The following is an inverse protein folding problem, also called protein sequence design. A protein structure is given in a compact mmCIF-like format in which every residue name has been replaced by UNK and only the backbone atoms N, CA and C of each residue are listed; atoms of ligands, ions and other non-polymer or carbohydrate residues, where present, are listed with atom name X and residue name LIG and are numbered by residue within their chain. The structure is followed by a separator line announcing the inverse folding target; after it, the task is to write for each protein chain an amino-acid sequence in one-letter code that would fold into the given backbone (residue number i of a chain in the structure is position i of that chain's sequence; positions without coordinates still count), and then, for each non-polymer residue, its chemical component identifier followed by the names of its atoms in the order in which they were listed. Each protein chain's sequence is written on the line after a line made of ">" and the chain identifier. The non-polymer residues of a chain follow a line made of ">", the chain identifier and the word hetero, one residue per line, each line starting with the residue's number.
data_IF_195499857365
#
_entry.id   IF_195499857365
#
_cell.length_a   1.000
_cell.length_b   1.000
_cell.length_c   1.000
_cell.angle_alpha   90.00
_cell.angle_beta   90.00
_cell.angle_gamma   90.00
#
_symmetry.space_group_name_H-M   'P 1'
#
loop_
_entity.id
_entity.type
_entity.pdbx_description
1 polymer ?
#
# COMPACT_ATOMS: atom_id res chain seq x y z
N UNK A 1 -34.81 -41.15 -31.88
CA UNK A 1 -34.21 -40.75 -30.30
C UNK A 1 -33.14 -39.42 -30.66
N UNK A 2 -33.84 -38.30 -30.17
CA UNK A 2 -33.21 -36.87 -30.67
C UNK A 2 -33.28 -36.22 -28.99
N UNK A 3 -31.72 -36.42 -29.02
CA UNK A 3 -31.35 -35.37 -27.40
C UNK A 3 -31.37 -34.30 -28.18
N UNK A 4 -32.68 -33.64 -26.92
CA UNK A 4 -32.50 -31.95 -27.05
C UNK A 4 -31.52 -31.39 -25.97
N UNK A 5 -30.39 -30.95 -26.25
CA UNK A 5 -29.41 -30.26 -25.42
C UNK A 5 -30.25 -29.04 -25.19
N UNK A 6 -30.34 -28.80 -23.83
CA UNK A 6 -30.72 -27.25 -23.33
C UNK A 6 -29.13 -26.80 -23.03
N UNK A 7 -29.37 -25.67 -23.71
CA UNK A 7 -28.27 -25.19 -23.20
C UNK A 7 -28.63 -24.29 -22.12
N UNK A 8 -28.24 -23.87 -20.83
CA UNK A 8 -28.12 -23.37 -19.43
C UNK A 8 -27.31 -22.46 -19.83
N UNK A 9 -27.81 -20.82 -20.01
CA UNK A 9 -26.89 -19.85 -19.86
C UNK A 9 -26.95 -19.59 -18.20
N UNK A 10 -26.26 -19.72 -17.62
CA UNK A 10 -25.80 -19.51 -16.09
C UNK A 10 -25.74 -17.64 -16.37
N UNK A 11 -26.16 -17.08 -16.09
CA UNK A 11 -26.11 -15.59 -16.02
C UNK A 11 -24.95 -15.06 -14.52
N UNK A 12 -24.18 -15.35 -14.82
CA UNK A 12 -23.27 -14.77 -13.18
C UNK A 12 -23.92 -13.16 -13.31
N UNK A 13 -24.23 -12.69 -12.12
CA UNK A 13 -24.54 -11.53 -11.75
C UNK A 13 -23.50 -10.87 -11.22
N UNK A 14 -22.36 -10.39 -11.77
CA UNK A 14 -21.47 -9.89 -10.98
C UNK A 14 -22.12 -8.10 -9.69
N UNK A 15 -22.35 -8.47 -8.45
CA UNK A 15 -22.41 -7.69 -8.45
C UNK A 15 -21.02 -6.07 -8.30
N UNK A 16 -21.42 -5.74 -8.97
CA UNK A 16 -20.17 -4.48 -9.10
C UNK A 16 -20.48 -3.60 -7.87
N UNK A 17 -20.53 -3.72 -6.42
CA UNK A 17 -20.41 -2.87 -5.76
C UNK A 17 -19.90 -2.00 -6.29
N UNK A 18 -20.57 -0.53 -6.37
CA UNK A 18 -19.97 0.98 -6.46
C UNK A 18 -18.94 1.41 -5.35
N UNK A 19 -18.17 1.18 -4.91
CA UNK A 19 -17.28 2.35 -4.33
C UNK A 19 -17.79 3.40 -4.84
N UNK A 20 -17.48 4.53 -4.37
CA UNK A 20 -17.46 5.58 -4.41
C UNK A 20 -16.01 5.82 -5.69
N UNK A 21 -16.05 5.70 -6.76
CA UNK A 21 -14.57 5.68 -7.93
C UNK A 21 -13.65 6.20 -7.33
N UNK A 22 -13.08 7.20 -6.95
CA UNK A 22 -12.13 8.32 -7.06
C UNK A 22 -11.13 8.07 -5.60
N UNK A 23 -10.27 7.15 -5.77
CA UNK A 23 -8.99 6.88 -4.30
C UNK A 23 -8.00 8.57 -4.67
N UNK A 24 -7.83 9.20 -3.76
CA UNK A 24 -6.50 9.91 -4.11
C UNK A 24 -5.27 9.24 -3.69
N UNK A 25 -4.46 9.42 -4.93
CA UNK A 25 -3.11 9.50 -4.82
C UNK A 25 -2.70 9.37 -3.70
N UNK A 26 -1.83 8.21 -3.14
CA UNK A 26 -0.71 8.56 -1.92
C UNK A 26 0.97 8.71 -2.47
N UNK A 27 1.42 10.04 -2.05
CA UNK A 27 3.27 9.96 -2.18
C UNK A 27 3.77 10.85 -1.33
N UNK A 28 5.19 9.99 -1.18
CA UNK A 28 6.11 9.96 -0.40
C UNK A 28 7.59 11.49 -1.19
N UNK A 29 7.76 12.41 -0.30
CA UNK A 29 8.86 13.50 -0.72
C UNK A 29 9.56 13.61 0.11
N UNK A 30 10.30 13.31 0.20
CA UNK A 30 12.16 13.60 0.54
C UNK A 30 13.13 14.94 0.77
N UNK A 31 13.09 16.01 1.33
CA UNK A 31 13.26 17.31 1.39
C UNK A 31 15.29 17.35 1.91
N UNK A 32 15.34 16.66 2.96
CA UNK A 32 16.60 16.43 3.70
C UNK A 32 17.30 15.57 3.71
N UNK A 33 18.45 14.73 3.69
CA UNK A 33 19.23 14.10 3.64
C UNK A 33 21.09 14.29 4.38
N UNK A 34 20.94 15.32 4.93
CA UNK A 34 22.20 15.85 5.56
C UNK A 34 22.97 15.24 6.77
N UNK A 35 24.12 15.41 6.58
CA UNK A 35 25.18 13.75 7.07
C UNK A 35 24.55 12.75 6.56
N UNK A 36 23.73 12.48 5.44
CA UNK A 36 24.33 11.18 4.92
C UNK A 36 25.19 11.05 3.49
N UNK A 37 25.91 10.08 3.35
CA UNK A 37 26.70 10.22 2.06
C UNK A 37 25.44 9.97 0.59
N UNK A 38 26.15 10.33 -0.36
CA UNK A 38 25.42 9.85 -1.68
C UNK A 38 24.75 8.71 -1.65
N UNK A 39 25.71 7.64 -1.53
CA UNK A 39 25.13 6.27 -1.85
C UNK A 39 24.13 6.07 -0.71
N UNK A 40 24.06 6.19 0.53
CA UNK A 40 23.18 6.38 1.55
C UNK A 40 22.06 7.26 1.29
N UNK A 41 21.91 8.40 0.66
CA UNK A 41 21.33 8.97 0.52
C UNK A 41 20.24 8.32 -0.83
N UNK A 42 21.04 7.31 -1.93
CA UNK A 42 20.43 6.89 -3.16
C UNK A 42 19.34 5.76 -2.26
N UNK A 43 19.44 5.18 -1.38
CA UNK A 43 18.50 3.94 -0.64
C UNK A 43 17.13 4.79 -0.35
N UNK A 44 16.89 6.04 -0.22
CA UNK A 44 15.37 6.54 -0.08
C UNK A 44 14.48 6.34 -1.23
N UNK A 45 14.81 6.40 -2.44
CA UNK A 45 13.97 6.55 -3.77
C UNK A 45 14.13 4.84 -3.77
N UNK A 46 14.43 4.16 -3.40
CA UNK A 46 14.00 2.61 -3.30
C UNK A 46 13.20 2.24 -2.41
N UNK A 47 13.21 2.98 -1.01
CA UNK A 47 12.56 3.07 0.41
C UNK A 47 11.06 3.73 -0.08
N UNK A 48 10.80 4.55 -0.94
CA UNK A 48 9.71 5.46 -1.43
C UNK A 48 8.64 4.42 -2.34
N UNK A 49 9.64 3.72 -3.34
CA UNK A 49 8.82 3.33 -4.12
C UNK A 49 8.48 1.64 -3.78
N UNK A 50 9.10 1.26 -2.22
CA UNK A 50 8.31 0.05 -1.77
C UNK A 50 7.60 0.50 -0.88
N UNK A 51 7.05 1.44 -0.23
CA UNK A 51 6.22 1.91 0.43
C UNK A 51 5.22 2.20 -0.08
N UNK A 52 5.40 2.85 -1.23
CA UNK A 52 4.05 3.23 -2.88
C UNK A 52 3.57 2.23 -3.46
N UNK A 53 4.67 1.14 -3.50
CA UNK A 53 4.12 -0.47 -3.92
C UNK A 53 3.19 -0.81 -3.26
N UNK A 54 3.04 -0.51 -1.73
CA UNK A 54 2.26 -1.59 -0.94
C UNK A 54 0.69 -0.25 -0.50
N UNK A 55 0.78 1.01 -0.52
CA UNK A 55 0.01 1.85 -0.24
C UNK A 55 -0.71 2.77 -1.89
N UNK A 56 -1.45 1.73 -2.41
CA UNK A 56 -1.66 2.18 -3.16
C UNK A 56 -3.01 3.67 -4.03
N UNK A 57 -2.87 4.27 -2.61
CA UNK A 57 -3.64 5.45 -2.68
C UNK A 57 -4.33 5.65 -1.09
N UNK A 58 -5.14 6.56 -0.73
CA UNK A 58 -6.32 6.91 0.19
C UNK A 58 -7.25 7.07 -0.10
N UNK A 59 -8.19 6.32 1.21
CA UNK A 59 -9.78 5.88 1.12
C UNK A 59 -10.31 7.64 1.10
N UNK A 60 -9.46 8.39 0.71
CA UNK A 60 -10.33 9.86 0.56
C UNK A 60 -10.42 9.93 -1.45
N UNK A 61 -11.02 10.95 -1.55
CA UNK A 61 -10.98 11.42 -2.74
C UNK A 61 -9.94 12.47 -3.32
N UNK A 62 -9.27 12.58 -2.15
CA UNK A 62 -8.32 14.20 -2.69
C UNK A 62 -6.79 13.65 -2.23
N UNK A 63 -5.70 13.40 -3.07
CA UNK A 63 -4.48 13.08 -3.32
C UNK A 63 -3.72 13.63 -1.73
N UNK A 64 -2.90 12.68 -1.50
CA UNK A 64 -2.29 13.01 -0.16
C UNK A 64 -0.63 12.88 0.03
N UNK A 65 -0.11 13.74 0.55
CA UNK A 65 1.68 13.09 -0.03
C UNK A 65 2.11 13.70 1.72
N UNK A 66 3.25 13.23 1.61
CA UNK A 66 4.14 13.24 3.11
C UNK A 66 5.71 14.07 2.85
N UNK A 67 5.59 14.71 3.40
CA UNK A 67 6.73 15.26 3.37
C UNK A 67 7.61 14.79 4.48
N UNK A 68 8.76 14.18 4.05
CA UNK A 68 9.56 13.72 5.18
C UNK A 68 10.79 14.83 4.83
N UNK A 69 11.69 15.13 5.99
CA UNK A 69 13.06 15.49 6.45
C UNK A 69 14.00 14.29 7.02
N UNK A 70 14.61 13.89 6.24
CA UNK A 70 15.51 12.82 6.95
C UNK A 70 16.87 13.58 7.11
N UNK A 71 17.84 12.53 7.82
CA UNK A 71 18.82 13.18 8.13
C UNK A 71 20.03 12.36 8.84
N UNK A 72 21.21 12.31 8.63
CA UNK A 72 22.80 11.31 9.40
C UNK A 72 22.81 12.36 10.75
N UNK A 73 22.67 12.07 11.85
CA UNK A 73 22.72 12.99 12.96
C UNK A 73 23.36 11.82 14.11
N UNK A 74 24.39 12.49 15.22
CA UNK A 74 24.61 11.70 16.06
C UNK A 74 23.19 11.67 16.70
N UNK A 75 22.69 10.72 17.52
CA UNK A 75 22.01 9.93 18.26
C UNK A 75 23.06 9.58 19.60
N UNK A 76 23.01 7.74 19.63
CA UNK A 76 23.74 7.12 21.02
C UNK A 76 25.03 6.68 21.16
N UNK A 77 25.63 6.84 19.57
CA UNK A 77 26.85 5.91 19.28
C UNK A 77 26.40 4.98 18.52
N UNK A 78 27.39 4.00 18.42
CA UNK A 78 27.66 2.55 17.99
C UNK A 78 26.57 1.87 18.66
N UNK A 79 25.30 1.43 17.54
CA UNK A 79 24.28 0.54 18.47
C UNK A 79 22.89 1.15 18.96
N UNK A 80 22.20 0.26 19.84
CA UNK A 80 21.21 1.58 20.43
C UNK A 80 20.29 1.34 19.60
N UNK A 81 20.59 3.14 19.02
CA UNK A 81 19.13 3.46 18.45
C UNK A 81 19.80 3.59 16.76
N UNK A 82 19.49 2.74 16.06
CA UNK A 82 19.74 2.62 14.86
C UNK A 82 19.15 4.26 14.14
N UNK A 83 18.16 4.26 13.87
CA UNK A 83 16.92 5.12 13.62
C UNK A 83 16.15 5.64 14.54
N UNK A 84 15.51 6.49 14.03
CA UNK A 84 13.84 7.08 14.97
C UNK A 84 13.38 7.83 13.91
N UNK A 85 12.01 8.19 14.18
CA UNK A 85 11.27 9.30 12.97
C UNK A 85 9.84 8.65 13.56
N UNK A 86 9.12 9.60 12.73
CA UNK A 86 7.62 10.17 13.18
C UNK A 86 6.79 11.30 12.79
N UNK A 87 5.74 10.99 12.54
CA UNK A 87 4.74 12.38 12.18
C UNK A 87 5.40 13.40 12.78
N UNK A 88 5.71 14.75 12.21
CA UNK A 88 5.86 16.57 12.36
C UNK A 88 4.76 17.15 12.24
N UNK A 89 3.77 16.55 11.41
CA UNK A 89 2.17 17.36 11.36
C UNK A 89 1.78 16.63 10.98
N UNK A 90 0.38 16.60 11.36
CA UNK A 90 -0.99 15.54 11.09
C UNK A 90 -1.72 16.52 10.18
N UNK A 91 -2.54 16.12 9.05
CA UNK A 91 -3.74 16.61 8.69
C UNK A 91 -4.98 15.75 8.62
N UNK A 92 -6.08 15.97 8.40
CA UNK A 92 -7.39 15.65 7.86
C UNK A 92 -7.79 16.14 6.52
N UNK A 93 -8.21 15.07 5.75
CA UNK A 93 -8.44 15.10 4.41
C UNK A 93 -10.09 15.98 4.08
N UNK A 94 -10.82 16.41 3.45
CA UNK A 94 -11.45 17.02 3.30
C UNK A 94 -13.00 16.53 3.97
N UNK A 95 -12.61 14.90 3.14
CA UNK A 95 -14.31 13.92 3.09
C UNK A 95 -13.70 12.38 3.93
N UNK A 96 -12.56 12.53 4.54
CA UNK A 96 -12.13 11.65 5.20
C UNK A 96 -12.27 11.90 6.94
N UNK A 97 -12.64 10.87 7.34
CA UNK A 97 -12.66 10.54 8.82
C UNK A 97 -11.51 10.36 9.72
N UNK A 98 -10.29 9.92 8.84
CA UNK A 98 -9.04 9.56 9.09
C UNK A 98 -7.90 10.73 9.10
N UNK A 99 -7.25 10.47 9.90
CA UNK A 99 -5.91 11.39 10.30
C UNK A 99 -4.53 10.98 9.81
N UNK A 100 -4.32 11.49 9.01
CA UNK A 100 -3.02 11.33 7.81
C UNK A 100 -1.44 12.25 8.60
N UNK A 101 -0.52 11.90 8.67
CA UNK A 101 0.82 12.83 8.45
C UNK A 101 0.70 12.99 7.23
N UNK A 102 1.51 14.45 7.31
CA UNK A 102 1.35 15.28 6.64
C UNK A 102 2.93 15.70 6.32
N UNK A 103 3.99 15.93 7.56
CA UNK A 103 4.75 15.58 7.48
C UNK A 103 5.63 14.99 8.84
N UNK A 104 7.28 14.33 8.08
CA UNK A 104 7.32 13.48 8.61
C UNK A 104 9.12 14.03 9.14
N UNK A 105 9.62 13.35 10.22
CA UNK A 105 10.93 13.44 10.24
C UNK A 105 11.65 12.21 10.83
N UNK A 106 12.70 12.00 9.67
CA UNK A 106 13.39 10.64 9.70
C UNK A 106 15.27 10.84 10.49
N UNK A 107 15.56 10.22 10.82
CA UNK A 107 17.16 10.77 11.74
C UNK A 107 17.66 8.99 12.07
N UNK A 108 19.02 9.30 11.69
CA UNK A 108 19.92 8.02 11.29
C UNK A 108 20.77 8.60 12.61
N UNK A 109 21.69 7.34 13.40
CA UNK A 109 23.34 7.77 13.84
C UNK A 109 24.08 7.67 12.84
N UNK A 110 24.92 8.43 12.53
CA UNK A 110 25.87 8.74 12.05
C UNK A 110 26.89 7.54 12.38
N UNK A 111 26.89 6.77 13.73
CA UNK A 111 27.88 6.08 13.87
C UNK A 111 27.27 4.53 13.47
N UNK A 112 26.27 4.13 13.24
CA UNK A 112 25.59 3.17 12.30
C UNK A 112 25.90 3.02 10.75
N UNK A 113 26.05 4.12 10.64
CA UNK A 113 25.41 4.37 8.94
C UNK A 113 26.37 3.45 8.13
N UNK A 114 27.94 3.68 8.25
CA UNK A 114 28.32 3.13 7.69
C UNK A 114 28.59 1.06 7.95
N UNK A 115 27.77 1.39 9.20
CA UNK A 115 28.13 -0.53 9.24
C UNK A 115 26.58 -1.44 8.42
N UNK A 116 25.66 -0.29 8.65
CA UNK A 116 24.51 -0.44 8.22
C UNK A 116 24.09 -1.09 6.40
N UNK A 117 25.16 0.16 6.07
CA UNK A 117 25.42 -0.10 4.52
C UNK A 117 26.21 -0.73 4.05
N UNK A 118 27.27 -0.96 4.78
CA UNK A 118 28.21 -2.17 4.40
C UNK A 118 27.72 -3.29 4.37
N UNK A 119 26.75 -4.10 5.44
CA UNK A 119 26.17 -5.34 5.82
C UNK A 119 24.74 -5.15 4.53
N UNK A 120 24.20 -4.17 3.97
CA UNK A 120 22.76 -4.10 3.55
C UNK A 120 21.74 -4.37 3.90
N UNK A 121 21.73 -3.31 5.09
CA UNK A 121 20.75 -3.32 6.48
C UNK A 121 19.94 -2.03 6.21
N UNK A 122 20.95 -1.48 5.33
CA UNK A 122 20.47 0.37 5.90
C UNK A 122 18.83 0.40 5.17
N UNK A 123 18.60 -0.33 4.14
CA UNK A 123 17.34 -0.31 3.23
C UNK A 123 16.49 -0.59 4.55
N UNK A 124 16.17 -2.15 5.34
CA UNK A 124 15.24 -2.11 6.05
C UNK A 124 15.06 -1.25 6.86
N UNK A 125 16.56 -0.56 7.72
CA UNK A 125 15.84 0.56 8.58
C UNK A 125 15.38 1.46 8.12
N UNK A 126 15.48 2.20 7.29
CA UNK A 126 14.99 3.63 6.46
C UNK A 126 13.27 2.96 6.05
N UNK A 127 13.43 2.12 5.73
CA UNK A 127 11.67 1.70 5.41
C UNK A 127 10.95 1.13 6.52
N UNK A 128 11.51 0.66 7.79
CA UNK A 128 10.86 0.94 8.85
C UNK A 128 10.72 2.00 9.82
N UNK A 129 11.48 2.52 9.47
CA UNK A 129 11.36 4.26 9.81
C UNK A 129 10.60 5.26 9.25
N UNK A 130 10.58 4.65 7.81
CA UNK A 130 9.62 5.40 7.62
C UNK A 130 7.78 4.93 7.61
N UNK A 131 8.10 3.58 7.64
CA UNK A 131 6.74 3.14 8.16
C UNK A 131 5.94 3.81 9.84
N UNK A 132 6.74 4.17 10.40
CA UNK A 132 6.53 5.39 11.65
C UNK A 132 6.05 6.50 11.41
N UNK A 133 6.50 7.26 10.27
CA UNK A 133 6.11 8.70 9.83
C UNK A 133 5.01 8.32 8.82
N UNK A 134 4.40 7.27 8.32
CA UNK A 134 3.39 7.17 7.17
C UNK A 134 1.82 7.23 8.67
N UNK A 135 2.57 6.34 9.63
CA UNK A 135 1.31 6.12 10.38
C UNK A 135 1.62 4.97 11.55
N UNK A 136 2.49 3.90 11.02
CA UNK A 136 1.96 2.40 11.89
C UNK A 136 2.97 2.77 13.70
N UNK A 137 2.60 2.31 14.35
CA UNK A 137 2.30 2.29 15.72
C UNK A 137 2.49 3.74 16.04
N UNK A 138 2.01 4.80 15.20
CA UNK A 138 2.10 6.59 15.40
C UNK A 138 0.80 7.59 15.29
N UNK A 139 -0.02 6.67 14.80
CA UNK A 139 -1.29 7.34 14.39
C UNK A 139 -2.63 6.36 14.24
N UNK A 140 -2.47 4.99 15.20
CA UNK A 140 -3.19 3.92 15.43
C UNK A 140 -4.62 4.70 16.02
N UNK A 141 -4.05 5.83 16.80
CA UNK A 141 -5.21 6.38 17.80
C UNK A 141 -5.24 8.04 17.55
N UNK A 142 -5.92 8.46 16.76
CA UNK A 142 -6.25 9.80 16.75
C UNK A 142 -7.33 10.67 17.61
N UNK A 143 -7.49 10.28 18.66
CA UNK A 143 -8.86 10.73 19.63
C UNK A 143 -8.14 12.25 19.81
N UNK A 144 -7.28 12.32 20.37
CA UNK A 144 -6.63 13.42 20.81
C UNK A 144 -6.84 14.61 19.68
N UNK A 145 -7.30 14.59 18.59
CA UNK A 145 -7.11 15.60 17.57
C UNK A 145 -8.55 15.49 16.74
N UNK A 146 -8.78 14.33 16.77
CA UNK A 146 -10.40 14.13 16.26
C UNK A 146 -11.43 13.06 16.96
N UNK A 147 -12.16 13.11 17.76
CA UNK A 147 -12.57 12.16 18.81
C UNK A 147 -12.94 10.95 17.73
N UNK A 148 -12.82 9.89 18.19
CA UNK A 148 -13.72 8.32 16.82
C UNK A 148 -12.98 8.55 15.61
N UNK A 149 -11.75 9.63 15.79
CA UNK A 149 -11.33 9.14 13.74
C UNK A 149 -10.62 8.17 13.50
N UNK A 150 -9.59 7.57 14.48
CA UNK A 150 -8.87 6.18 15.01
C UNK A 150 -8.71 6.05 16.29
N UNK A 151 -8.96 4.59 17.22
CA UNK A 151 -8.68 3.77 17.84
C UNK A 151 -8.52 2.58 17.61
N UNK A 152 -7.51 2.30 17.16
CA UNK A 152 -7.45 0.80 17.00
C UNK A 152 -5.98 0.40 17.91
N UNK A 153 -5.65 1.30 18.74
CA UNK A 153 -4.86 0.63 19.78
C UNK A 153 -5.00 1.78 20.83
N UNK A 154 -4.90 1.44 22.24
CA UNK A 154 -4.97 1.97 23.97
C UNK A 154 -3.28 1.60 23.46
N UNK A 155 -2.57 3.05 24.11
CA UNK A 155 -1.33 2.92 25.03
C UNK A 155 -1.43 1.78 26.37
N UNK A 156 -0.31 0.67 26.34
CA UNK A 156 -0.24 -0.36 27.42
C UNK A 156 -1.02 -0.99 27.54
N UNK A 157 -1.58 -1.38 26.35
CA UNK A 157 -2.73 -2.59 25.95
C UNK A 157 -2.05 -3.52 26.16
N UNK A 158 -1.66 -3.57 24.86
CA UNK A 158 -0.45 -4.54 24.06
C UNK A 158 -1.37 -5.31 23.41
N UNK A 159 -2.76 -4.41 22.66
CA UNK A 159 -3.71 -5.15 22.16
C UNK A 159 -4.28 -4.09 21.19
N UNK A 160 -3.81 -4.25 19.56
CA UNK A 160 -4.19 -3.43 18.43
C UNK A 160 -5.14 -4.44 17.84
N UNK A 161 -6.29 -3.41 17.64
CA UNK A 161 -7.70 -4.18 17.02
C UNK A 161 -8.14 -3.38 16.05
N UNK A 162 -7.21 -2.73 14.81
CA UNK A 162 -7.68 -2.68 13.43
C UNK A 162 -8.41 -3.79 12.95
N UNK A 163 -9.73 -3.20 12.35
CA UNK A 163 -10.07 -4.48 11.51
C UNK A 163 -9.46 -5.09 10.66
N UNK A 164 -9.36 -4.23 9.27
CA UNK A 164 -8.41 -5.02 8.38
C UNK A 164 -7.24 -5.51 8.74
N UNK A 165 -6.68 -5.44 9.64
CA UNK A 165 -5.27 -5.96 9.63
C UNK A 165 -5.23 -7.08 10.60
N UNK A 166 -6.79 -6.54 11.99
CA UNK A 166 -7.02 -8.38 12.16
C UNK A 166 -7.43 -9.33 11.46
N UNK A 167 -7.88 -8.79 10.51
CA UNK A 167 -8.78 -9.55 9.49
C UNK A 167 -7.81 -10.67 9.21
N UNK A 168 -6.11 -10.00 8.56
CA UNK A 168 -5.22 -10.57 7.88
C UNK A 168 -4.17 -11.15 8.97
N UNK A 169 -4.56 -10.58 9.71
CA UNK A 169 -3.99 -11.55 11.06
C UNK A 169 -4.47 -12.86 11.17
N UNK A 170 -5.38 -13.07 11.69
CA UNK A 170 -5.96 -14.12 11.19
C UNK A 170 -5.53 -15.32 10.09
N UNK A 171 -5.29 -15.16 9.25
CA UNK A 171 -5.13 -15.67 8.28
C UNK A 171 -4.28 -16.36 7.64
N UNK A 172 -2.83 -15.60 8.67
CA UNK A 172 -1.17 -15.32 8.24
C UNK A 172 -1.04 -15.86 9.52
N UNK A 173 -1.36 -16.12 10.89
CA UNK A 173 -0.46 -16.32 11.73
C UNK A 173 -1.96 -17.31 12.80
N UNK A 174 -2.76 -16.88 13.25
CA UNK A 174 -3.86 -17.06 14.42
C UNK A 174 -5.22 -16.98 13.87
N UNK A 175 -5.61 -17.75 13.44
CA UNK A 175 -7.49 -17.62 13.06
C UNK A 175 -8.28 -17.46 13.63
N UNK A 176 -8.05 -17.87 15.52
CA UNK A 176 -9.19 -16.92 16.53
C UNK A 176 -8.83 -15.92 17.30
N UNK A 177 -7.91 -15.24 17.07
CA UNK A 177 -7.15 -14.00 17.66
C UNK A 177 -8.53 -12.66 17.27
N UNK A 178 -8.43 -12.28 18.47
CA UNK A 178 -9.46 -10.96 18.90
C UNK A 178 -8.21 -9.70 18.95
N UNK A 179 -7.03 -9.71 18.63
CA UNK A 179 -6.23 -8.61 18.42
C UNK A 179 -4.78 -9.32 17.95
N UNK A 180 -3.75 -8.23 17.93
CA UNK A 180 -3.07 -8.22 17.56
C UNK A 180 -1.93 -8.08 18.63
N UNK A 181 -0.62 -8.65 18.76
CA UNK A 181 0.18 -8.37 19.88
C UNK A 181 0.86 -7.20 19.55
N UNK A 182 0.97 -5.79 20.91
CA UNK A 182 1.76 -5.12 20.60
C UNK A 182 3.02 -4.74 21.62
N UNK A 183 4.12 -4.72 21.33
CA UNK A 183 5.14 -4.90 22.21
C UNK A 183 5.20 -3.68 23.33
N UNK A 184 5.03 -3.94 24.57
CA UNK A 184 5.36 -2.98 25.82
C UNK A 184 6.67 -3.38 26.74
N UNK A 185 7.98 -3.76 26.19
CA UNK A 185 9.34 -3.89 26.78
C UNK A 185 9.55 -2.59 25.83
N UNK A 186 11.07 -2.95 25.99
CA UNK A 186 12.29 -1.99 24.90
C UNK A 186 12.21 -0.53 25.48
N UNK A 187 11.75 -0.16 26.16
CA UNK A 187 11.57 1.32 26.66
C UNK A 187 10.89 2.30 25.50
N UNK A 188 10.88 3.09 25.64
CA UNK A 188 9.68 4.52 25.10
C UNK A 188 9.89 4.34 23.82
N UNK A 189 11.27 4.32 23.44
CA UNK A 189 11.13 3.93 21.56
C UNK A 189 10.62 2.77 20.95
N UNK A 190 10.03 1.93 21.71
CA UNK A 190 9.79 0.35 21.32
C UNK A 190 8.55 0.20 21.59
N UNK A 191 7.99 0.15 22.73
CA UNK A 191 6.97 0.04 23.55
C UNK A 191 5.76 1.02 22.81
N UNK A 192 4.50 -0.01 22.60
CA UNK A 192 3.37 0.67 21.84
C UNK A 192 3.16 0.86 20.70
N UNK A 193 4.72 0.80 20.10
CA UNK A 193 5.02 1.11 18.16
C UNK A 193 5.58 0.00 17.82
N UNK A 194 5.43 -1.13 17.67
CA UNK A 194 5.90 -2.17 17.43
C UNK A 194 4.98 -3.58 17.49
N UNK A 195 5.12 -4.55 16.37
CA UNK A 195 4.91 -5.71 16.76
C UNK A 195 5.54 -6.33 17.91
N UNK A 196 4.78 -6.89 18.82
CA UNK A 196 5.46 -7.95 19.70
C UNK A 196 6.45 -8.74 19.83
N UNK A 197 7.69 -8.99 20.05
CA UNK A 197 8.82 -9.51 19.08
C UNK A 197 8.58 -11.15 19.37
N UNK A 198 7.96 -12.10 20.87
CA UNK A 198 7.53 -13.39 20.53
C UNK A 198 5.91 -13.22 19.85
N UNK A 199 5.67 -12.57 19.08
CA UNK A 199 4.83 -12.68 18.21
C UNK A 199 4.79 -13.59 17.14
N UNK A 200 3.73 -14.52 16.28
CA UNK A 200 4.03 -16.10 15.55
C UNK A 200 4.64 -15.00 14.22
N UNK A 201 4.15 -14.08 13.69
CA UNK A 201 5.27 -13.28 12.77
C UNK A 201 6.57 -13.56 12.55
N UNK A 202 7.55 -13.91 13.97
CA UNK A 202 8.76 -13.92 14.13
C UNK A 202 9.53 -12.27 14.18
N UNK A 203 10.62 -12.52 14.74
CA UNK A 203 11.45 -11.18 14.77
C UNK A 203 12.25 -11.12 13.84
N UNK A 204 11.72 -11.26 12.18
CA UNK A 204 12.41 -11.43 11.38
C UNK A 204 11.20 -10.56 10.43
N UNK A 205 10.14 -9.90 11.27
CA UNK A 205 9.24 -9.06 10.79
C UNK A 205 9.53 -7.46 10.81
N UNK A 206 9.62 -7.02 9.74
CA UNK A 206 9.96 -5.45 9.65
C UNK A 206 9.33 -4.51 10.59
N UNK A 207 8.37 -4.73 11.19
CA UNK A 207 7.78 -3.63 12.31
C UNK A 207 7.91 -4.14 13.59
N UNK A 208 9.05 -5.20 14.03
CA UNK A 208 9.06 -5.64 14.85
C UNK A 208 10.17 -3.91 16.03
N UNK A 209 10.55 -4.40 17.14
CA UNK A 209 11.35 -3.64 17.89
C UNK A 209 12.94 -3.25 17.62
N UNK A 210 13.56 -4.73 16.97
CA UNK A 210 14.50 -4.72 16.87
C UNK A 210 14.84 -4.98 15.37
N UNK A 211 15.82 -4.53 15.16
CA UNK A 211 16.24 -5.43 13.77
C UNK A 211 16.53 -6.85 13.38
N UNK A 212 15.41 -7.63 13.07
CA UNK A 212 15.84 -9.35 13.17
C UNK A 212 16.51 -10.00 12.67
N UNK A 213 16.67 -11.53 12.37
CA UNK A 213 17.60 -12.11 11.77
C UNK A 213 16.86 -12.13 10.01
N UNK A 214 18.04 -12.09 9.43
CA UNK A 214 17.99 -11.88 8.15
C UNK A 214 17.17 -13.42 7.06
N UNK A 215 16.58 -13.29 6.60
CA UNK A 215 15.81 -12.17 5.95
C UNK A 215 14.98 -11.45 6.44
N UNK A 216 14.72 -9.87 6.63
CA UNK A 216 13.98 -9.27 6.91
C UNK A 216 12.31 -9.08 5.81
N UNK A 217 11.27 -9.26 6.55
CA UNK A 217 10.09 -9.67 5.40
C UNK A 217 9.02 -8.39 6.15
N UNK A 218 8.07 -8.17 5.22
CA UNK A 218 6.73 -7.33 5.39
C UNK A 218 6.17 -8.10 5.45
N UNK A 219 4.73 -8.19 6.88
CA UNK A 219 3.89 -8.98 6.63
C UNK A 219 2.76 -8.45 6.01
N UNK A 220 1.75 -9.26 5.58
CA UNK A 220 0.21 -8.77 4.93
C UNK A 220 -0.34 -7.53 6.22
N UNK A 221 -0.13 -8.56 7.52
CA UNK A 221 -0.88 -7.95 8.14
C UNK A 221 -0.41 -6.49 8.37
N UNK A 222 1.19 -6.49 8.48
CA UNK A 222 1.72 -4.86 8.75
C UNK A 222 1.24 -4.04 7.56
N UNK A 223 0.63 -4.71 6.29
CA UNK A 223 -0.04 -3.70 5.39
C UNK A 223 -1.02 -3.62 5.35
N UNK A 224 -1.73 -4.25 6.23
CA UNK A 224 -3.22 -4.06 6.48
C UNK A 224 -3.29 -3.10 7.47
N UNK A 225 -2.68 -3.34 8.38
CA UNK A 225 -2.65 -1.72 9.38
C UNK A 225 -2.77 -0.36 8.97
N UNK A 226 -2.69 0.05 8.11
CA UNK A 226 -2.46 0.92 7.15
C UNK A 226 -3.82 1.28 6.48
N UNK A 227 -4.37 0.44 6.00
CA UNK A 227 -6.11 0.81 5.75
C UNK A 227 -7.04 0.98 6.89
N UNK A 228 -6.42 0.47 8.27
CA UNK A 228 -6.96 1.01 9.56
C UNK A 228 -7.31 2.08 10.02
N UNK A 229 -6.17 3.12 9.60
CA UNK A 229 -5.54 4.45 9.16
C UNK A 229 -5.89 4.98 8.09
N UNK A 230 -6.58 4.57 6.99
CA UNK A 230 -7.15 5.46 6.09
C UNK A 230 -6.31 5.22 4.65
N UNK A 231 -5.51 4.35 4.47
CA UNK A 231 -4.58 4.23 3.22
C UNK A 231 -5.14 2.81 2.60
N UNK A 232 -5.26 3.12 1.24
CA UNK A 232 -5.82 1.50 0.53
C UNK A 232 -4.38 1.30 0.38
N UNK A 233 -4.31 -0.01 0.57
CA UNK A 233 -3.72 -1.28 0.60
C UNK A 233 -3.08 -2.62 -0.52
N UNK A 234 -2.27 -2.28 -1.23
CA UNK A 234 -2.60 -3.99 -2.01
C UNK A 234 -3.09 -4.92 -1.06
N UNK A 235 -2.91 -5.17 -0.47
CA UNK A 235 -3.33 -6.66 0.29
C UNK A 235 -4.82 -6.38 0.66
N UNK A 236 -5.68 -5.41 1.15
CA UNK A 236 -7.17 -5.29 1.44
C UNK A 236 -7.63 -4.65 0.21
N UNK A 237 -7.12 -3.73 -0.39
CA UNK A 237 -7.60 -3.52 -1.68
C UNK A 237 -6.98 -3.66 -2.98
N UNK A 238 -6.79 -4.86 -3.01
CA UNK A 238 -6.10 -5.11 -4.39
C UNK A 238 -7.02 -5.17 -5.55
N UNK A 239 -7.20 -4.45 -6.38
CA UNK A 239 -7.34 -4.30 -8.02
C UNK A 239 -7.99 -5.68 -8.58
N UNK A 240 -9.22 -6.08 -8.50
CA UNK A 240 -9.29 -7.85 -9.12
C UNK A 240 -9.01 -7.72 -10.42
N UNK A 241 -8.41 -8.83 -10.76
CA UNK A 241 -7.37 -9.07 -12.11
C UNK A 241 -8.65 -9.64 -13.16
N UNK A 242 -9.40 -9.78 -12.30
CA UNK A 242 -10.98 -10.04 -13.38
C UNK A 242 -11.26 -8.79 -14.18
N UNK A 243 -11.35 -7.20 -13.41
CA UNK A 243 -11.75 -6.25 -14.03
C UNK A 243 -10.88 -5.92 -15.04
N UNK A 244 -9.68 -5.88 -15.17
CA UNK A 244 -8.41 -5.63 -16.11
C UNK A 244 -8.67 -6.52 -17.06
N UNK A 245 -9.21 -7.90 -16.82
CA UNK A 245 -9.39 -8.98 -18.01
C UNK A 245 -10.61 -8.59 -18.65
N UNK A 246 -11.89 -8.38 -17.88
CA UNK A 246 -13.18 -7.60 -18.87
C UNK A 246 -12.47 -6.41 -19.41
N UNK A 247 -11.87 -5.38 -19.18
CA UNK A 247 -11.22 -4.01 -19.57
C UNK A 247 -11.00 -4.66 -21.09
N UNK A 248 -9.69 -5.91 -21.11
CA UNK A 248 -8.90 -5.84 -21.90
C UNK A 248 -9.90 -6.41 -23.28
N UNK A 249 -11.19 -7.60 -22.59
CA UNK A 249 -11.68 -8.50 -23.62
C UNK A 249 -12.53 -7.18 -24.51
N UNK A 250 -13.37 -6.37 -23.73
CA UNK A 250 -14.07 -5.14 -24.36
C UNK A 250 -13.60 -4.51 -25.05
N UNK A 251 -12.08 -3.97 -24.76
CA UNK A 251 -11.71 -3.10 -25.43
C UNK A 251 -11.20 -3.80 -27.11
N UNK A 252 -10.75 -4.97 -27.24
CA UNK A 252 -10.69 -6.20 -28.42
C UNK A 252 -12.11 -6.49 -29.07
N UNK A 253 -13.52 -6.39 -28.45
CA UNK A 253 -14.60 -6.18 -29.27
C UNK A 253 -15.08 -5.37 -29.69
N UNK A 254 -14.74 -4.22 -29.13
CA UNK A 254 -14.96 -2.95 -29.94
C UNK A 254 -13.94 -2.43 -31.50
N UNK A 255 -12.80 -3.06 -31.57
CA UNK A 255 -11.57 -3.09 -32.37
C UNK A 255 -12.40 -3.97 -33.39
N UNK A 256 -12.89 -5.19 -33.12
CA UNK A 256 -13.67 -6.12 -34.19
C UNK A 256 -15.27 -5.21 -34.76
N UNK A 257 -15.94 -5.04 -34.11
CA UNK A 257 -16.68 -4.37 -34.66
C UNK A 257 -16.31 -3.02 -35.83
N UNK A 258 -15.57 -2.30 -35.44
CA UNK A 258 -15.10 -1.17 -36.15
C UNK A 258 -14.74 -1.82 -38.04
N UNK A 259 -13.60 -2.84 -37.58
CA UNK A 259 -13.28 -3.66 -38.82
C UNK A 259 -14.24 -4.16 -39.62
N UNK A 260 -15.37 -4.61 -39.18
CA UNK A 260 -16.85 -5.08 -39.99
C UNK A 260 -17.62 -4.24 -41.03
N UNK A 261 -17.77 -2.66 -40.09
CA UNK A 261 -18.12 -1.74 -40.46
C UNK A 261 -17.83 -1.43 -41.60
N UNK A 262 -16.32 -1.02 -41.77
CA UNK A 262 -15.47 -0.54 -42.97
C UNK A 262 -15.40 -1.54 -44.67
N UNK A 263 -16.42 -3.05 -44.53
CA UNK A 263 -16.03 -3.90 -45.74
C UNK A 263 -17.68 -3.61 -46.51
N UNK A 264 -18.65 -3.33 -46.00
CA UNK A 264 -19.73 -3.66 -46.92
C UNK A 264 -20.24 -2.07 -47.49
N UNK A 265 -18.86 -1.30 -48.71
CA UNK A 265 -19.09 -0.45 -49.00
C UNK A 265 -18.50 -0.67 -50.75
N UNK A 266 -18.74 -1.37 -51.42
CA UNK A 266 -18.34 -1.66 -52.87
C UNK A 266 -19.86 -2.21 -53.42
N UNK A 267 -19.89 -1.33 -53.68
CA UNK A 267 -21.42 -1.27 -54.68
C UNK A 267 -21.19 -2.18 -56.15
N UNK A 268 -21.77 -3.36 -56.35
CA UNK A 268 -21.89 -3.81 -57.38
C UNK A 268 -23.21 -3.41 -57.92
N UNK A 269 -23.18 -2.66 -59.29
CA UNK A 269 -23.97 -1.92 -60.12
C UNK A 269 -23.88 -3.38 -61.25
N UNK A 270 -25.30 -3.96 -61.68
CA UNK A 270 -25.57 -4.65 -62.23
C UNK A 270 -26.13 -4.42 -63.70
N UNK A 271 -25.31 -5.04 -64.91
CA UNK A 271 -26.58 -5.25 -66.03
C UNK A 271 -27.14 -4.15 -66.96
N UNK A 272 -26.47 -4.18 -68.14
CA UNK A 272 -27.46 -4.30 -69.64
C UNK A 272 -26.84 -3.99 -70.72
N UNK A 273 -26.11 -4.89 -71.85
CA UNK A 273 -26.39 -6.04 -72.46
C UNK A 273 -26.84 -4.96 -73.64
N UNK A 274 -26.66 -4.45 -75.37
CA UNK A 274 -26.33 -5.18 -76.33
C UNK A 274 -25.63 -4.46 -77.39
N UNK A 275 -24.49 -5.72 -78.06
CA UNK A 275 -24.17 -5.36 -79.06
C UNK A 275 -24.58 -4.17 -80.46
N UNK A 276 -23.85 -3.72 -81.23
CA UNK A 276 -23.52 -3.71 -82.55
C UNK A 276 -23.17 -2.58 -83.32
N UNK A 277 -21.58 -2.62 -84.10
CA UNK A 277 -21.53 -2.78 -85.69
C UNK A 277 -21.75 -1.22 -86.11
N UNK A 278 -20.23 -0.41 -86.09
CA UNK A 278 -19.85 0.07 -87.56
C UNK A 278 -20.54 0.92 -88.69
N UNK A 279 -20.51 2.07 -88.89
CA UNK A 279 -19.20 3.46 -90.03
C UNK A 279 -18.17 3.63 -89.49
#
# INVERSE_FOLDING_TARGET
>A
MGVSIKWFFSVVVSLCVSFSANAGLFKISINDLGGLTPSQSSVFDDAIAYWESYLIGVQSEFNHNIVIDASGVALDGVGGVLGSAGPTGITQLPDSTFVYANKGRMRFDTADLASLESRGTLFDVIVHEMAHVIGFGTLWTTDFFIAGSQSNYVSGSGRYTGEYALEIYRREFVENATFIPVELGGGAGTANSHWDEPWPGGSSDLMTGYLGPYPISLSDTTVASFADIGYLTSVTHAVSEAATVWLFLFSMGLVVRRHHQRSTGASTRRLQIFQAMSV
#
